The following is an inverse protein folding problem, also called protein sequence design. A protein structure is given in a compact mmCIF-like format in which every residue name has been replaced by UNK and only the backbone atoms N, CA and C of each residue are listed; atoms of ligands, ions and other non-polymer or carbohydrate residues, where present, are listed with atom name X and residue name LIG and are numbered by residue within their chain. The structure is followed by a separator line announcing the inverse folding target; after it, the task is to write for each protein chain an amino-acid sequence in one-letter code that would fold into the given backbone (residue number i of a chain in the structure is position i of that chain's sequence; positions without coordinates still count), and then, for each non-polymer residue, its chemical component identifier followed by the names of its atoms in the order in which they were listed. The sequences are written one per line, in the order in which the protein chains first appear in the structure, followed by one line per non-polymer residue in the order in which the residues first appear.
data_IF_456101888728
#
_entry.id   IF_456101888728
#
_cell.length_a   1.000
_cell.length_b   1.000
_cell.length_c   1.000
_cell.angle_alpha   90.00
_cell.angle_beta   90.00
_cell.angle_gamma   90.00
#
_symmetry.space_group_name_H-M   'P 1'
#
loop_
_entity.id
_entity.type
_entity.pdbx_description
1 polymer ?
#
# COMPACT_ATOMS: atom_id res chain seq x y z
N UNK A 1 3.69 38.41 -11.42
CA UNK A 1 2.95 37.85 -12.81
C UNK A 1 3.06 36.25 -13.45
N UNK A 2 2.98 34.92 -11.94
CA UNK A 2 3.28 33.88 -12.44
C UNK A 2 2.08 33.24 -11.80
N UNK A 3 1.15 33.17 -10.98
CA UNK A 3 -0.05 32.51 -10.77
C UNK A 3 -0.84 32.17 -11.95
N UNK A 4 -1.10 32.65 -13.04
CA UNK A 4 -2.18 32.56 -13.76
C UNK A 4 -1.93 31.71 -14.71
N UNK A 5 -0.72 30.77 -14.92
CA UNK A 5 -0.85 29.70 -15.74
C UNK A 5 -0.65 28.49 -14.98
N UNK A 6 -0.44 28.36 -13.92
CA UNK A 6 -0.04 27.17 -13.26
C UNK A 6 -0.81 26.33 -13.25
N UNK A 7 -2.57 27.36 -13.90
CA UNK A 7 -3.83 25.76 -14.09
C UNK A 7 -3.91 26.04 -14.97
N UNK A 8 -3.64 26.15 -16.19
CA UNK A 8 -4.00 25.52 -17.91
C UNK A 8 -2.89 24.79 -18.03
N UNK A 9 -2.34 24.11 -17.40
CA UNK A 9 -1.50 22.91 -18.11
C UNK A 9 -1.38 21.88 -17.33
N UNK A 10 -2.45 21.08 -16.30
CA UNK A 10 -2.63 20.00 -15.90
C UNK A 10 -3.49 19.05 -16.60
N UNK A 11 -3.21 18.50 -18.15
CA UNK A 11 -3.64 17.41 -18.98
C UNK A 11 -3.00 16.51 -18.65
N UNK A 12 -4.14 14.85 -18.56
CA UNK A 12 -3.76 13.84 -19.24
C UNK A 12 -2.35 13.80 -19.91
N UNK A 13 -2.43 14.41 -20.79
CA UNK A 13 -1.15 14.22 -21.61
C UNK A 13 -0.17 14.88 -21.09
N UNK A 14 -0.02 16.04 -20.78
CA UNK A 14 1.14 16.40 -19.67
C UNK A 14 1.66 15.64 -18.87
N UNK A 15 0.62 14.70 -17.91
CA UNK A 15 0.71 14.02 -17.14
C UNK A 15 1.63 13.08 -17.37
N UNK A 16 1.22 12.09 -18.50
CA UNK A 16 2.04 10.99 -19.27
C UNK A 16 3.30 11.15 -19.54
N UNK A 17 3.64 12.72 -19.93
CA UNK A 17 4.96 12.55 -20.69
C UNK A 17 5.39 13.38 -19.59
N UNK A 18 5.51 13.67 -18.10
CA UNK A 18 6.08 13.98 -17.37
C UNK A 18 6.17 12.52 -16.88
N UNK A 19 5.69 11.44 -16.58
CA UNK A 19 5.33 10.34 -16.13
C UNK A 19 6.91 9.47 -16.20
N UNK A 20 7.29 9.87 -18.26
CA UNK A 20 8.00 9.19 -19.15
C UNK A 20 9.37 9.75 -18.87
N UNK A 21 9.49 10.84 -18.95
CA UNK A 21 10.76 12.14 -18.67
C UNK A 21 10.89 11.60 -17.32
N UNK A 22 9.84 11.45 -16.28
CA UNK A 22 10.67 11.31 -14.86
C UNK A 22 11.20 9.89 -14.62
N UNK A 23 11.10 8.73 -15.43
CA UNK A 23 11.38 7.72 -15.49
C UNK A 23 12.44 7.52 -16.34
N UNK A 24 12.54 8.10 -17.34
CA UNK A 24 14.37 8.33 -18.14
C UNK A 24 15.35 8.64 -17.29
N UNK A 25 15.40 9.92 -17.11
CA UNK A 25 15.82 10.36 -15.90
C UNK A 25 16.39 10.12 -14.52
N UNK A 26 15.14 8.67 -14.14
CA UNK A 26 15.60 7.84 -12.75
C UNK A 26 16.47 7.30 -13.51
N UNK A 27 16.03 6.07 -14.49
CA UNK A 27 16.80 5.02 -15.13
C UNK A 27 18.36 5.81 -15.66
N UNK A 28 18.82 6.79 -15.60
CA UNK A 28 19.43 7.42 -16.05
C UNK A 28 20.90 7.80 -15.23
N UNK A 29 20.03 8.20 -13.70
CA UNK A 29 20.23 8.65 -12.73
C UNK A 29 20.34 10.35 -12.71
N UNK A 30 20.00 10.77 -13.38
CA UNK A 30 19.56 12.54 -13.36
C UNK A 30 19.92 13.54 -12.34
N UNK A 31 20.46 14.37 -12.49
CA UNK A 31 20.56 15.48 -11.45
C UNK A 31 19.09 16.19 -10.82
N UNK A 32 18.55 16.32 -12.04
CA UNK A 32 16.87 16.94 -12.27
C UNK A 32 15.95 16.21 -12.02
N UNK A 33 16.22 14.50 -11.04
CA UNK A 33 14.83 13.91 -10.82
C UNK A 33 13.96 14.43 -9.62
N UNK A 34 14.76 15.26 -8.65
CA UNK A 34 13.98 15.55 -7.53
C UNK A 34 12.90 16.63 -7.59
N UNK A 35 13.76 17.45 -9.05
CA UNK A 35 12.17 18.90 -9.67
C UNK A 35 10.99 17.98 -10.17
N UNK A 36 11.49 16.81 -10.92
CA UNK A 36 10.54 16.33 -11.84
C UNK A 36 9.65 15.16 -11.29
N UNK A 37 10.18 14.84 -9.47
CA UNK A 37 9.37 14.31 -8.99
C UNK A 37 8.60 15.56 -7.85
N UNK A 38 8.51 16.01 -7.82
CA UNK A 38 7.72 17.40 -6.93
C UNK A 38 6.95 17.85 -8.04
N UNK A 39 7.40 17.55 -9.58
CA UNK A 39 6.03 18.08 -11.04
C UNK A 39 5.05 17.46 -10.28
N UNK A 40 5.29 15.88 -10.77
CA UNK A 40 4.60 14.70 -10.41
C UNK A 40 4.00 14.91 -9.44
N UNK A 41 4.14 15.11 -8.16
CA UNK A 41 3.38 14.88 -6.77
C UNK A 41 2.54 16.21 -7.02
N UNK A 42 2.83 17.41 -7.46
CA UNK A 42 1.68 18.63 -7.80
C UNK A 42 0.88 17.79 -8.61
N UNK A 43 0.60 16.90 -9.46
CA UNK A 43 -0.12 16.57 -10.34
C UNK A 43 -1.32 15.54 -9.54
N UNK A 44 -0.94 14.60 -8.47
CA UNK A 44 -1.58 14.27 -7.39
C UNK A 44 -2.24 15.08 -6.37
N UNK A 45 -1.97 16.34 -6.34
CA UNK A 45 -2.59 17.24 -5.30
C UNK A 45 -3.46 18.22 -6.11
N UNK A 46 -4.19 18.20 -7.46
CA UNK A 46 -4.46 19.08 -8.11
C UNK A 46 -5.93 18.53 -8.32
N UNK A 47 -6.84 18.74 -9.00
CA UNK A 47 -8.06 18.21 -9.53
C UNK A 47 -8.38 16.73 -9.03
N UNK A 48 -9.58 16.50 -8.71
CA UNK A 48 -9.89 15.29 -8.39
C UNK A 48 -10.00 14.36 -9.34
N UNK A 49 -10.23 14.81 -10.49
CA UNK A 49 -9.99 13.61 -11.79
C UNK A 49 -8.86 13.31 -12.11
N UNK A 50 -7.54 14.22 -12.36
CA UNK A 50 -6.56 14.39 -12.42
C UNK A 50 -5.36 13.07 -11.50
N UNK A 51 -5.91 13.64 -10.16
CA UNK A 51 -5.28 13.68 -9.45
C UNK A 51 -5.30 12.17 -8.71
N UNK A 52 -5.90 11.34 -9.15
CA UNK A 52 -5.92 9.93 -9.16
C UNK A 52 -5.36 8.81 -9.98
N UNK A 53 -5.69 9.59 -11.10
CA UNK A 53 -4.65 8.69 -12.62
C UNK A 53 -3.41 9.32 -12.63
N UNK A 54 -2.91 10.66 -11.90
CA UNK A 54 -1.39 10.85 -11.43
C UNK A 54 -0.62 10.09 -9.84
N UNK A 55 -1.62 9.60 -9.22
CA UNK A 55 -0.84 8.95 -8.28
C UNK A 55 -0.78 6.98 -8.81
N UNK A 56 -1.74 6.56 -9.78
CA UNK A 56 -1.47 5.39 -10.57
C UNK A 56 -0.28 5.25 -11.69
N UNK A 57 -0.60 6.54 -12.14
CA UNK A 57 1.13 6.59 -12.96
C UNK A 57 2.26 6.46 -12.48
N UNK A 58 2.76 6.35 -11.20
CA UNK A 58 3.69 6.25 -10.26
C UNK A 58 3.98 5.01 -10.48
N UNK A 59 3.72 3.65 -10.63
CA UNK A 59 3.54 2.35 -10.67
C UNK A 59 4.34 2.52 -12.38
N UNK A 60 4.35 3.25 -13.51
CA UNK A 60 4.92 3.10 -14.33
C UNK A 60 6.78 3.57 -13.91
N UNK A 61 6.92 4.18 -12.84
CA UNK A 61 8.74 4.57 -12.71
C UNK A 61 9.55 3.36 -12.66
N UNK A 62 9.09 2.45 -12.41
CA UNK A 62 9.52 1.32 -12.05
C UNK A 62 9.34 -0.13 -12.47
N UNK A 63 8.08 0.14 -12.85
CA UNK A 63 7.19 -0.98 -14.16
C UNK A 63 8.45 -1.18 -15.17
N UNK A 64 7.92 -2.42 -15.68
CA UNK A 64 9.01 -3.41 -16.79
C UNK A 64 9.02 -2.59 -18.32
N UNK A 65 9.68 -1.93 -18.64
CA UNK A 65 9.35 -1.19 -20.27
C UNK A 65 10.56 -1.62 -21.30
N UNK A 66 10.21 -2.45 -22.20
CA UNK A 66 11.21 -3.02 -22.85
C UNK A 66 11.91 -2.47 -23.88
N UNK A 67 11.11 -1.13 -24.09
CA UNK A 67 11.98 -0.01 -25.24
C UNK A 67 12.74 0.62 -24.55
N UNK A 68 12.84 0.50 -22.77
CA UNK A 68 14.01 1.20 -21.81
C UNK A 68 14.42 0.31 -21.31
N UNK A 69 15.18 -0.73 -21.58
CA UNK A 69 15.81 -2.09 -21.31
C UNK A 69 17.49 -2.19 -21.38
N UNK A 70 18.19 -2.89 -20.82
CA UNK A 70 19.85 -3.03 -21.05
C UNK A 70 19.39 -3.76 -21.92
N UNK A 71 18.62 -4.48 -23.17
CA UNK A 71 18.63 -5.67 -23.73
C UNK A 71 18.87 -4.60 -25.10
N UNK A 72 17.99 -3.10 -24.91
CA UNK A 72 17.76 -2.59 -25.85
C UNK A 72 18.73 -1.43 -25.47
N UNK A 73 20.08 -1.38 -25.16
CA UNK A 73 21.07 -0.93 -24.71
C UNK A 73 21.05 0.52 -23.82
N UNK A 74 20.24 0.60 -23.55
CA UNK A 74 19.93 1.90 -22.43
C UNK A 74 21.28 1.34 -20.92
N UNK A 75 21.76 2.51 -20.43
CA UNK A 75 22.62 2.04 -19.50
C UNK A 75 21.39 2.62 -18.18
N UNK A 76 21.26 1.55 -17.36
CA UNK A 76 20.23 1.69 -16.60
C UNK A 76 20.96 1.74 -14.91
N UNK A 77 20.69 2.46 -13.87
CA UNK A 77 21.41 2.46 -13.03
C UNK A 77 20.58 1.64 -11.64
N UNK A 78 21.72 0.54 -11.85
CA UNK A 78 21.01 -0.29 -10.35
C UNK A 78 19.72 0.07 -9.54
N UNK A 79 21.04 0.86 -8.25
CA UNK A 79 20.06 1.74 -7.41
C UNK A 79 19.16 2.59 -7.67
N UNK A 80 18.13 2.47 -8.86
CA UNK A 80 17.10 3.61 -9.27
C UNK A 80 16.14 3.33 -8.23
N UNK A 81 15.93 1.81 -7.80
CA UNK A 81 14.30 2.00 -6.99
C UNK A 81 14.51 2.45 -5.89
N UNK A 82 15.78 2.24 -4.95
CA UNK A 82 15.92 2.93 -3.77
C UNK A 82 16.18 4.43 -3.72
N UNK A 83 17.00 4.67 -4.89
CA UNK A 83 16.73 6.47 -4.72
C UNK A 83 15.55 6.79 -4.96
N UNK A 84 14.65 6.08 -6.04
CA UNK A 84 13.25 6.57 -6.33
C UNK A 84 12.57 6.65 -4.96
N UNK A 85 12.54 5.68 -3.76
CA UNK A 85 11.70 5.42 -2.88
C UNK A 85 12.81 6.48 -2.03
N UNK A 86 13.86 6.39 -1.65
CA UNK A 86 14.45 7.31 -0.59
C UNK A 86 14.32 9.05 -0.78
N UNK A 87 13.76 9.35 -2.20
CA UNK A 87 13.80 10.87 -2.30
C UNK A 87 12.13 10.95 -2.35
N UNK A 88 11.39 9.89 -2.47
CA UNK A 88 9.96 10.16 -2.61
C UNK A 88 9.18 10.15 -1.31
N UNK A 89 9.82 9.35 -0.30
CA UNK A 89 9.13 9.03 0.74
C UNK A 89 9.24 10.37 1.73
N UNK A 90 10.34 10.72 1.92
CA UNK A 90 9.84 12.14 2.99
C UNK A 90 8.86 13.42 2.74
N UNK A 91 8.83 13.72 0.65
CA UNK A 91 7.95 14.22 0.00
C UNK A 91 6.26 14.01 0.72
N UNK A 92 6.11 12.32 0.12
CA UNK A 92 4.63 12.16 0.53
C UNK A 92 4.29 12.37 2.16
N UNK A 93 5.18 12.01 2.81
CA UNK A 93 5.10 12.46 4.39
C UNK A 93 4.85 13.95 4.46
N UNK A 94 5.40 14.91 4.03
CA UNK A 94 5.13 16.57 3.80
C UNK A 94 4.22 16.90 3.54
N UNK A 95 3.40 16.18 2.73
CA UNK A 95 1.95 16.35 1.79
C UNK A 95 0.79 16.28 2.30
N UNK A 96 1.22 14.72 3.01
CA UNK A 96 0.30 13.87 4.15
C UNK A 96 0.13 15.15 5.52
N UNK A 97 0.88 15.08 6.38
CA UNK A 97 1.51 16.31 7.19
C UNK A 97 0.65 17.56 6.78
N UNK A 98 0.58 18.31 5.85
CA UNK A 98 -0.06 19.80 5.40
C UNK A 98 -1.58 19.93 6.05
N UNK A 99 -1.45 20.87 6.83
CA UNK A 99 -2.20 21.81 7.51
C UNK A 99 -3.51 22.18 6.99
N UNK A 100 -2.87 23.12 6.01
CA UNK A 100 -3.12 24.19 5.19
C UNK A 100 -4.34 23.32 4.45
N UNK A 101 -4.76 22.19 4.11
CA UNK A 101 -5.53 21.59 3.35
C UNK A 101 -7.35 21.67 3.95
N UNK A 102 -8.55 21.87 3.45
CA UNK A 102 -9.71 21.53 3.98
C UNK A 102 -9.21 19.36 4.29
N UNK A 103 -10.11 19.17 5.07
CA UNK A 103 -10.40 17.94 5.67
C UNK A 103 -10.72 16.70 4.67
N UNK A 104 -12.25 17.23 3.70
CA UNK A 104 -12.36 16.04 2.42
C UNK A 104 -11.26 16.47 1.67
N UNK A 105 -10.26 17.66 1.13
CA UNK A 105 -8.96 17.76 0.23
C UNK A 105 -8.33 16.73 0.71
N UNK A 106 -7.66 16.92 2.34
CA UNK A 106 -6.94 16.24 2.45
C UNK A 106 -6.69 14.38 2.70
N UNK A 107 -8.47 13.70 3.34
CA UNK A 107 -8.28 12.24 2.76
C UNK A 107 -8.28 12.31 1.31
N UNK A 108 -8.83 13.01 0.43
CA UNK A 108 -8.83 12.16 -0.94
C UNK A 108 -7.15 12.49 -1.51
N UNK A 109 -5.75 13.56 -0.98
CA UNK A 109 -4.62 13.78 -0.75
C UNK A 109 -3.83 12.34 -0.19
N UNK A 110 -4.67 12.06 0.97
CA UNK A 110 -3.98 10.58 1.54
C UNK A 110 -4.17 9.31 0.50
N UNK A 111 -5.57 9.09 0.43
CA UNK A 111 -6.04 8.30 -0.51
C UNK A 111 -4.85 8.13 -1.79
N UNK A 112 -4.56 8.85 -2.47
CA UNK A 112 -3.73 9.05 -2.91
C UNK A 112 -2.25 9.40 -2.58
N UNK A 113 -1.53 9.36 -1.66
CA UNK A 113 -0.11 9.25 -0.95
C UNK A 113 -0.03 7.59 -0.71
N UNK A 114 -1.03 7.49 -0.43
CA UNK A 114 -1.11 6.05 0.39
C UNK A 114 -1.18 4.50 -0.97
N UNK A 115 -1.35 5.08 -2.17
CA UNK A 115 -1.64 4.35 -3.74
C UNK A 115 -0.60 4.35 -4.06
N UNK A 116 0.42 6.11 -4.19
CA UNK A 116 1.88 6.02 -4.42
C UNK A 116 2.66 5.24 -3.85
N UNK A 117 2.29 5.07 -2.46
CA UNK A 117 3.41 4.11 -1.29
C UNK A 117 3.00 2.63 -1.54
N UNK A 118 1.53 2.25 -1.93
CA UNK A 118 1.81 0.95 -2.51
C UNK A 118 2.33 0.42 -3.39
N UNK A 119 2.19 1.25 -4.62
CA UNK A 119 2.26 1.02 -5.86
C UNK A 119 4.22 1.08 -5.77
N UNK A 120 4.69 2.10 -5.23
CA UNK A 120 6.72 1.71 -4.92
C UNK A 120 6.71 0.63 -3.79
N UNK A 121 6.04 0.08 -3.01
CA UNK A 121 6.89 -0.38 -2.25
C UNK A 121 6.28 -2.10 -2.83
N UNK A 122 5.54 -2.45 -3.76
CA UNK A 122 5.36 -3.52 -4.41
C UNK A 122 6.18 -3.75 -5.93
N UNK A 123 7.33 -3.10 -6.13
CA UNK A 123 8.44 -2.79 -7.07
C UNK A 123 9.81 -3.04 -6.22
N UNK A 124 9.83 -2.58 -5.23
CA UNK A 124 11.16 -2.18 -4.33
C UNK A 124 11.33 -3.99 -3.64
N UNK A 125 12.60 -4.14 -3.75
CA UNK A 125 12.93 -5.60 -3.68
C UNK A 125 12.81 -5.86 -1.80
N UNK A 126 12.72 -6.92 -1.16
CA UNK A 126 12.00 -6.95 0.08
C UNK A 126 12.90 -6.59 1.46
N UNK A 127 14.50 -6.51 1.11
CA UNK A 127 15.50 -6.02 2.01
C UNK A 127 15.70 -4.60 2.10
N UNK A 128 14.76 -3.65 0.87
CA UNK A 128 14.72 -2.43 1.68
C UNK A 128 13.19 -1.93 2.09
N UNK A 129 12.36 -2.97 1.73
CA UNK A 129 10.94 -2.71 1.78
C UNK A 129 11.33 -2.85 3.93
N UNK A 130 11.62 -4.07 4.13
CA UNK A 130 11.84 -4.04 6.09
C UNK A 130 12.75 -2.93 6.38
N UNK A 131 13.06 -1.69 5.78
CA UNK A 131 13.76 -1.27 6.39
C UNK A 131 13.15 0.13 6.53
N UNK A 132 12.66 0.39 5.40
CA UNK A 132 11.67 1.73 5.33
C UNK A 132 10.45 1.83 5.32
N UNK A 133 9.73 0.36 6.24
CA UNK A 133 8.34 0.12 5.73
C UNK A 133 7.83 0.71 7.41
N UNK A 134 8.57 0.36 8.40
CA UNK A 134 7.94 0.55 9.85
C UNK A 134 7.62 1.84 10.06
N UNK A 135 8.46 3.23 9.38
CA UNK A 135 7.59 4.33 9.52
C UNK A 135 6.25 4.69 8.69
N UNK A 136 6.10 3.88 7.86
CA UNK A 136 4.79 3.76 6.77
C UNK A 136 3.74 2.72 7.37
N UNK A 137 3.77 2.42 8.28
CA UNK A 137 2.78 0.77 9.18
C UNK A 137 1.49 1.66 9.30
N UNK A 138 1.67 2.87 10.15
CA UNK A 138 0.80 3.56 10.35
C UNK A 138 -0.26 3.91 9.36
N UNK A 139 0.58 4.37 8.23
CA UNK A 139 -0.49 4.58 7.05
C UNK A 139 -0.79 3.60 6.29
N UNK A 140 -0.15 2.58 6.14
CA UNK A 140 -1.00 1.20 5.60
C UNK A 140 -2.14 0.96 6.40
N UNK A 141 -1.88 1.03 7.39
CA UNK A 141 -2.94 0.88 8.86
C UNK A 141 -4.47 1.49 8.38
N UNK A 142 -4.04 2.58 7.95
CA UNK A 142 -5.26 3.73 7.91
C UNK A 142 -5.87 3.72 6.40
N UNK A 143 -5.12 3.47 5.47
CA UNK A 143 -5.47 2.94 4.27
C UNK A 143 -6.44 1.54 4.11
N UNK A 144 -6.47 0.63 5.33
CA UNK A 144 -7.23 -0.62 5.16
C UNK A 144 -8.52 0.07 5.00
N UNK A 145 -8.77 1.38 6.23
CA UNK A 145 -9.73 1.74 6.45
C UNK A 145 -11.22 2.23 5.20
N UNK A 146 -10.20 2.94 4.08
CA UNK A 146 -10.22 3.65 2.58
C UNK A 146 -11.32 2.93 2.49
N UNK A 147 -12.30 3.42 1.44
CA UNK A 147 -13.22 3.64 0.56
C UNK A 147 -12.50 2.68 -1.01
N UNK A 148 -11.74 2.61 -1.12
CA UNK A 148 -11.55 2.58 -2.21
C UNK A 148 -10.39 0.95 -2.60
N UNK A 149 -11.21 0.29 -3.08
CA UNK A 149 -11.21 -1.23 -3.27
C UNK A 149 -9.62 -1.50 -3.58
N UNK A 150 -9.04 -0.85 -4.57
CA UNK A 150 -7.61 -0.63 -5.15
C UNK A 150 -6.71 -0.80 -4.37
N UNK A 151 -6.58 0.62 -3.44
CA UNK A 151 -6.03 0.89 -2.59
C UNK A 151 -6.07 -0.38 -1.33
N UNK A 152 -6.98 -0.39 -0.54
CA UNK A 152 -7.34 -1.64 0.20
C UNK A 152 -6.26 -3.16 -0.28
N UNK A 153 -7.22 -3.46 -0.94
CA UNK A 153 -6.22 -4.19 -1.77
C UNK A 153 -4.65 -4.65 -1.83
N UNK A 154 -4.25 -3.67 -2.22
CA UNK A 154 -2.83 -2.78 -2.53
C UNK A 154 -1.61 -3.11 -0.98
N UNK A 155 -2.71 -2.13 -0.13
CA UNK A 155 -2.16 -2.24 1.28
C UNK A 155 -1.83 -3.71 1.76
N UNK A 156 -3.15 -4.53 1.63
CA UNK A 156 -3.30 -5.87 1.90
C UNK A 156 -1.99 -6.51 1.68
N UNK A 157 -2.01 -7.04 0.58
CA UNK A 157 -0.45 -7.40 -0.49
C UNK A 157 0.65 -6.80 0.26
N UNK A 158 0.54 -5.49 0.18
CA UNK A 158 2.16 -4.97 1.35
C UNK A 158 1.88 -5.65 2.45
N UNK A 159 0.80 -5.48 3.52
CA UNK A 159 1.17 -6.52 4.30
C UNK A 159 1.32 -7.92 4.71
N UNK A 160 1.38 -8.36 2.96
CA UNK A 160 1.25 -10.33 3.54
C UNK A 160 2.58 -10.21 3.24
N UNK A 161 3.08 -9.07 2.59
CA UNK A 161 4.56 -9.19 2.58
C UNK A 161 5.37 -8.94 3.51
N UNK A 162 4.88 -8.10 4.29
CA UNK A 162 5.85 -7.69 5.74
C UNK A 162 5.64 -8.77 6.67
N UNK A 163 4.41 -9.68 6.84
CA UNK A 163 4.19 -10.95 7.79
C UNK A 163 4.65 -12.05 7.18
N UNK A 164 5.69 -12.20 5.84
CA UNK A 164 6.26 -13.06 5.43
C UNK A 164 7.57 -12.82 5.69
N UNK A 165 8.47 -11.60 5.51
CA UNK A 165 9.51 -11.15 6.01
C UNK A 165 10.38 -11.53 7.37
N UNK A 166 9.12 -10.80 8.41
CA UNK A 166 9.03 -11.62 9.78
C UNK A 166 10.57 -10.81 10.25
N UNK A 167 10.30 -9.44 9.97
CA UNK A 167 11.66 -8.26 10.84
C UNK A 167 11.13 -8.74 12.56
N UNK A 168 12.01 -8.08 13.53
CA UNK A 168 10.90 -8.03 14.81
C UNK A 168 10.75 -6.78 14.93
N UNK A 169 11.46 -5.63 13.95
CA UNK A 169 10.81 -4.34 14.05
C UNK A 169 9.21 -4.54 13.94
N UNK A 170 9.20 -5.05 12.90
CA UNK A 170 7.82 -5.00 12.17
C UNK A 170 6.98 -6.17 12.91
N UNK A 171 7.40 -7.17 13.24
CA UNK A 171 6.34 -8.27 14.32
C UNK A 171 6.02 -6.83 15.20
N UNK A 172 7.01 -6.03 16.35
CA UNK A 172 7.05 -5.25 16.95
C UNK A 172 5.83 -4.13 16.73
N UNK A 173 5.78 -3.56 15.61
CA UNK A 173 5.03 -2.64 15.50
C UNK A 173 3.35 -2.72 15.10
N UNK A 174 3.29 -4.41 14.14
CA UNK A 174 2.38 -4.74 14.22
C UNK A 174 1.80 -4.93 15.56
N UNK A 175 1.99 -5.83 16.67
CA UNK A 175 2.13 -6.17 18.01
C UNK A 175 1.21 -5.09 18.63
N UNK A 176 1.33 -3.85 18.30
CA UNK A 176 1.23 -2.61 18.69
C UNK A 176 -0.25 -2.28 18.54
N UNK A 177 -0.82 -2.60 17.20
CA UNK A 177 -1.73 -2.21 16.46
C UNK A 177 -2.59 -3.84 16.03
N UNK A 178 -2.40 -4.88 16.91
CA UNK A 178 -2.60 -5.93 16.24
C UNK A 178 -4.32 -6.58 16.48
N UNK A 179 -4.86 -5.68 17.49
CA UNK A 179 -6.55 -5.60 18.02
C UNK A 179 -7.32 -5.14 16.57
N UNK A 180 -6.62 -3.31 16.37
CA UNK A 180 -6.86 -2.52 15.06
C UNK A 180 -7.37 -3.61 13.61
N UNK A 181 -5.83 -4.11 13.44
CA UNK A 181 -5.81 -4.93 12.45
C UNK A 181 -6.79 -6.50 12.40
N UNK A 182 -6.96 -7.34 13.22
CA UNK A 182 -8.14 -8.15 13.09
C UNK A 182 -9.49 -7.89 13.18
N UNK A 183 -9.47 -6.63 14.17
CA UNK A 183 -10.93 -6.05 13.48
C UNK A 183 -11.01 -5.40 12.37
N UNK A 184 -10.09 -4.58 11.51
CA UNK A 184 -10.16 -4.24 9.64
C UNK A 184 -10.10 -5.54 9.50
N UNK A 185 -9.51 -6.57 9.48
CA UNK A 185 -9.42 -7.95 8.53
C UNK A 185 -11.05 -8.23 8.89
N UNK A 186 -11.67 -8.55 9.69
CA UNK A 186 -12.99 -9.12 9.73
C UNK A 186 -13.74 -8.42 9.24
N UNK A 187 -13.89 -6.89 9.31
CA UNK A 187 -14.55 -5.84 8.41
C UNK A 187 -13.96 -5.94 7.05
N UNK A 188 -13.15 -5.93 6.55
CA UNK A 188 -13.12 -6.61 5.47
C UNK A 188 -13.67 -7.83 4.83
N UNK A 189 -13.27 -8.73 5.50
CA UNK A 189 -13.85 -10.48 4.58
C UNK A 189 -15.36 -9.98 5.06
N UNK A 190 -16.27 -9.42 5.33
CA UNK A 190 -17.62 -9.12 4.94
C UNK A 190 -17.99 -8.39 4.18
N UNK A 191 -16.65 -7.78 3.28
CA UNK A 191 -17.50 -6.22 2.65
C UNK A 191 -18.24 -6.89 0.98
N UNK A 192 -19.13 -6.27 0.40
CA UNK A 192 -19.77 -6.63 -0.55
C UNK A 192 -18.92 -6.37 -1.64
N UNK A 193 -18.10 -5.57 -1.88
CA UNK A 193 -17.10 -5.11 -3.03
C UNK A 193 -16.36 -6.00 -3.84
N UNK A 194 -15.90 -6.40 -3.31
CA UNK A 194 -14.41 -7.46 -3.90
C UNK A 194 -13.86 -8.80 -2.98
N UNK A 195 -14.51 -9.82 -4.28
CA UNK A 195 -14.14 -10.88 -3.91
C UNK A 195 -12.58 -10.77 -3.16
N UNK A 196 -11.36 -10.24 -3.69
CA UNK A 196 -9.84 -10.35 -4.00
C UNK A 196 -9.69 -9.67 -2.83
N UNK A 197 -10.22 -8.69 -2.24
CA UNK A 197 -10.12 -8.32 -0.80
C UNK A 197 -10.43 -8.92 0.13
N UNK A 198 -11.81 -9.54 0.11
CA UNK A 198 -12.53 -10.75 0.97
C UNK A 198 -11.12 -11.67 1.26
N UNK A 199 -10.69 -12.29 0.08
CA UNK A 199 -9.72 -13.46 0.49
C UNK A 199 -8.31 -12.98 0.74
N UNK A 200 -7.78 -11.70 0.71
CA UNK A 200 -6.68 -11.40 0.89
C UNK A 200 -6.62 -11.07 2.40
N UNK A 201 -7.62 -10.53 2.92
CA UNK A 201 -8.01 -10.28 4.30
C UNK A 201 -8.06 -11.68 5.01
N UNK A 202 -8.92 -12.83 4.64
CA UNK A 202 -8.48 -13.96 5.29
C UNK A 202 -7.30 -14.36 5.34
N UNK A 203 -6.30 -14.24 4.47
CA UNK A 203 -5.00 -14.75 4.35
C UNK A 203 -4.13 -14.03 5.24
N UNK A 204 -4.56 -12.61 5.79
CA UNK A 204 -3.93 -11.65 6.61
C UNK A 204 -4.49 -12.35 7.83
N UNK A 205 -5.68 -12.27 7.90
CA UNK A 205 -6.26 -13.15 9.46
C UNK A 205 -5.72 -14.29 9.64
N UNK A 206 -5.33 -15.37 8.89
CA UNK A 206 -4.07 -16.62 8.92
C UNK A 206 -3.02 -16.21 9.12
N UNK A 207 -2.29 -15.27 8.93
CA UNK A 207 -0.86 -14.80 9.01
C UNK A 207 -0.68 -14.51 10.26
N UNK A 208 -1.54 -13.45 10.63
CA UNK A 208 -1.41 -12.95 11.98
C UNK A 208 -1.09 -13.70 13.09
N UNK A 209 -1.73 -14.69 13.24
CA UNK A 209 -1.65 -15.74 13.88
C UNK A 209 -0.08 -16.73 14.62
N UNK A 210 0.70 -16.19 13.12
CA UNK A 210 1.98 -17.23 13.58
C UNK A 210 2.76 -16.15 13.90
N UNK A 211 2.32 -14.76 14.26
CA UNK A 211 3.25 -13.77 15.42
C UNK A 211 3.86 -14.24 16.28
N UNK A 212 4.38 -14.58 17.31
CA UNK A 212 4.63 -15.28 18.37
C UNK A 212 4.56 -14.20 19.17
N UNK A 213 5.23 -12.51 19.81
CA UNK A 213 5.07 -11.75 20.05
C UNK A 213 3.68 -10.91 20.55
N UNK A 214 2.52 -11.37 19.95
CA UNK A 214 1.35 -10.91 19.81
C UNK A 214 -0.08 -12.45 20.73
N UNK A 215 0.75 -13.69 20.35
CA UNK A 215 0.22 -14.58 20.49
C UNK A 215 -1.00 -14.31 21.88
N UNK A 216 -0.57 -13.52 22.91
CA UNK A 216 -1.19 -13.31 24.23
C UNK A 216 -2.22 -12.25 23.45
N UNK A 217 -2.50 -11.74 23.25
CA UNK A 217 -3.91 -10.75 22.37
C UNK A 217 -4.67 -11.70 21.75
N UNK A 218 -4.08 -12.36 20.94
CA UNK A 218 -4.54 -13.35 19.62
C UNK A 218 -5.58 -14.19 20.33
N UNK A 219 -4.97 -15.29 21.94
CA UNK A 219 -5.80 -15.98 22.82
C UNK A 219 -7.20 -15.05 23.33
N UNK A 220 -7.02 -13.86 23.86
CA UNK A 220 -8.35 -12.97 24.39
C UNK A 220 -8.81 -12.81 22.61
N UNK A 221 -8.62 -12.96 22.03
CA UNK A 221 -9.50 -12.36 20.78
C UNK A 221 -10.06 -13.73 20.49
N UNK A 222 -9.01 -14.80 20.50
CA UNK A 222 -9.72 -15.74 19.41
C UNK A 222 -11.40 -16.48 19.72
N UNK A 223 -12.02 -16.55 20.73
CA UNK A 223 -13.14 -16.42 21.20
C UNK A 223 -14.39 -15.55 20.23
N UNK A 224 -14.22 -14.29 20.06
CA UNK A 224 -15.24 -13.28 19.38
C UNK A 224 -14.57 -13.18 17.81
N UNK A 225 -13.11 -13.56 17.45
CA UNK A 225 -12.83 -13.76 16.10
C UNK A 225 -13.62 -15.26 15.62
N UNK A 226 -13.72 -16.12 16.12
CA UNK A 226 -14.05 -17.47 15.48
C UNK A 226 -15.77 -17.91 15.72
N UNK A 227 -16.30 -16.72 16.38
CA UNK A 227 -17.49 -16.65 16.59
C UNK A 227 -18.18 -15.56 14.97
N UNK A 228 -17.08 -14.68 14.75
CA UNK A 228 -17.22 -13.62 13.83
C UNK A 228 -16.95 -14.63 12.46
N UNK A 229 -16.38 -15.47 12.39
CA UNK A 229 -15.70 -16.41 10.99
C UNK A 229 -17.28 -17.21 10.76
N UNK A 230 -17.59 -17.72 11.71
CA UNK A 230 -19.02 -18.94 11.26
C UNK A 230 -19.88 -18.60 10.42
N UNK A 231 -20.09 -16.89 10.42
CA UNK A 231 -21.09 -16.42 9.27
C UNK A 231 -20.39 -16.81 7.66
N UNK A 232 -18.99 -17.03 7.42
CA UNK A 232 -18.63 -17.36 6.11
C UNK A 232 -18.61 -18.65 5.96
N UNK A 233 -19.14 -20.02 6.63
CA UNK A 233 -19.75 -21.04 6.33
C UNK A 233 -20.75 -21.41 5.51
N UNK A 234 -21.22 -20.36 5.78
CA UNK A 234 -22.72 -20.01 4.75
C UNK A 234 -22.86 -19.23 3.67
N UNK A 235 -21.21 -18.78 3.07
CA UNK A 235 -20.71 -17.37 1.93
C UNK A 235 -21.23 -18.14 0.68
N UNK A 236 -21.90 -17.50 0.04
CA UNK A 236 -22.87 -17.65 -1.26
C UNK A 236 -21.31 -17.89 -2.33
N UNK A 237 -19.61 -17.49 -1.88
CA UNK A 237 -18.89 -18.11 -3.04
C UNK A 237 -18.45 -19.22 -2.33
N UNK A 238 -18.38 -20.35 -3.17
CA UNK A 238 -17.75 -21.41 -2.36
C UNK A 238 -15.93 -21.25 -1.61
N UNK A 239 -15.33 -20.21 -2.71
CA UNK A 239 -13.60 -19.58 -2.38
C UNK A 239 -13.70 -19.36 -0.65
N UNK A 240 -14.95 -18.55 -0.31
CA UNK A 240 -15.00 -17.25 0.77
C UNK A 240 -15.17 -18.72 2.03
N UNK A 241 -16.49 -19.99 1.45
CA UNK A 241 -16.60 -20.66 2.21
C UNK A 241 -15.37 -21.58 2.82
N UNK A 242 -14.08 -22.34 1.60
CA UNK A 242 -13.28 -22.85 1.63
C UNK A 242 -12.02 -22.06 2.24
N UNK A 243 -11.52 -20.40 2.14
CA UNK A 243 -11.01 -19.65 3.23
C UNK A 243 -11.13 -19.22 4.60
N UNK A 244 -12.60 -19.56 4.38
CA UNK A 244 -13.20 -19.19 6.16
C UNK A 244 -13.30 -20.43 6.82
N UNK A 245 -13.08 -21.72 6.40
CA UNK A 245 -13.41 -23.08 7.22
C UNK A 245 -11.93 -23.17 7.46
N UNK A 246 -10.92 -22.94 6.45
CA UNK A 246 -9.29 -22.84 6.86
C UNK A 246 -8.56 -21.85 7.58
N UNK A 247 -9.46 -20.24 7.80
CA UNK A 247 -9.22 -19.51 8.64
C UNK A 247 -9.57 -20.13 10.35
N UNK A 248 -11.03 -20.08 10.26
CA UNK A 248 -11.34 -20.82 11.33
C UNK A 248 -10.40 -21.84 12.42
N UNK A 249 -10.44 -22.96 11.38
CA UNK A 249 -9.29 -23.90 11.52
C UNK A 249 -7.99 -23.83 12.61
N UNK A 250 -7.51 -22.58 11.40
CA UNK A 250 -6.17 -21.81 12.54
C UNK A 250 -6.69 -20.80 13.44
N UNK A 251 -7.06 -21.01 13.53
CA UNK A 251 -7.48 -19.69 14.40
C UNK A 251 -8.07 -20.62 15.76
N UNK A 252 -8.81 -21.88 15.87
CA UNK A 252 -8.92 -22.69 16.58
C UNK A 252 -7.57 -23.24 17.61
N UNK A 253 -6.30 -23.38 16.79
CA UNK A 253 -5.02 -23.40 17.31
C UNK A 253 -4.59 -22.67 18.60
N UNK A 254 -4.82 -21.30 18.13
CA UNK A 254 -4.31 -20.42 18.70
C UNK A 254 -4.44 -20.46 20.36
N UNK A 255 -3.43 -20.22 20.68
CA UNK A 255 -3.25 -20.89 22.47
C UNK A 255 -3.25 -22.20 22.59
N UNK A 256 -3.43 -23.17 21.65
CA UNK A 256 -3.06 -24.66 22.30
C UNK A 256 -1.38 -24.60 21.86
N UNK A 257 -0.77 -25.14 23.21
CA UNK A 257 0.46 -26.18 22.93
C UNK A 257 1.03 -26.47 21.79
N UNK A 258 1.76 -26.52 20.82
CA UNK A 258 2.05 -27.59 19.77
C UNK A 258 2.25 -28.74 20.26
#
# INVERSE_FOLDING_TARGET
MNDFMAIRGLTEESLILATWVTKGILLKGGKSLEEWLDKLLRFTTASKEISRIAADCWWLLLGDTPDLSTEAGFNIKLLHPQRLFALTLPKLKVVIEDKTKSSREMSTIKENMLLILGHLLSLIPSEVQSRELPPLLPLLLESLASSDSSLVNSSLSTLMQLFNEGSPEVEQLLGKNVEKLVSEFLRLVYTKINLRTRCKALKCLRRVTRIPQIAPVLVRNRTDVLARLMGLLDDHKRVIRQHGALTMNIWSMVGQES
#
